data_IF_598737561991
#
_entry.id   IF_598737561991
#
_cell.length_a   1.000
_cell.length_b   1.000
_cell.length_c   1.000
_cell.angle_alpha   90.00
_cell.angle_beta   90.00
_cell.angle_gamma   90.00
#
_symmetry.space_group_name_H-M   'P 1'
#
loop_
_entity.id
_entity.type
_entity.pdbx_description
1 polymer ?
#
# COMPACT_ATOMS: atom_id res chain seq x y z
N UNK A 1 56.44 -39.29 -2.57
CA UNK A 1 55.15 -38.68 -1.19
C UNK A 1 54.76 -37.40 -1.79
N UNK A 2 53.29 -37.81 -1.74
CA UNK A 2 52.34 -36.90 -2.34
C UNK A 2 51.68 -35.85 -0.99
N UNK A 3 51.96 -35.28 -1.04
CA UNK A 3 50.69 -34.34 -0.40
C UNK A 3 50.33 -32.94 -1.31
N UNK A 4 49.11 -32.08 -1.28
CA UNK A 4 48.04 -32.51 -0.42
C UNK A 4 47.07 -31.54 -1.76
N UNK A 5 46.32 -31.78 -2.66
CA UNK A 5 45.07 -30.67 -3.28
C UNK A 5 43.95 -30.47 -2.49
N UNK A 6 43.81 -29.15 -2.00
CA UNK A 6 42.88 -28.94 -1.44
C UNK A 6 42.03 -28.34 -2.16
N UNK A 7 41.10 -29.46 -2.44
CA UNK A 7 39.49 -29.05 -3.52
C UNK A 7 38.77 -27.59 -2.51
N UNK A 8 39.19 -26.26 -3.14
CA UNK A 8 37.78 -24.89 -3.16
C UNK A 8 36.63 -25.66 -4.08
N UNK A 9 36.05 -25.89 -2.65
CA UNK A 9 34.72 -26.65 -3.35
C UNK A 9 33.79 -25.41 -4.02
N UNK A 10 33.76 -25.11 -5.37
CA UNK A 10 32.93 -23.93 -6.18
C UNK A 10 31.46 -24.76 -6.17
N UNK A 11 30.95 -24.37 -4.99
CA UNK A 11 29.63 -24.78 -5.46
C UNK A 11 28.92 -23.33 -6.03
N UNK A 12 28.11 -23.70 -7.40
CA UNK A 12 27.41 -22.18 -7.37
C UNK A 12 26.42 -21.98 -6.70
N UNK A 13 26.45 -21.46 -5.39
CA UNK A 13 24.75 -21.04 -4.68
C UNK A 13 24.03 -20.37 -5.94
N UNK A 14 23.22 -21.03 -6.76
CA UNK A 14 21.82 -20.89 -7.18
C UNK A 14 21.10 -20.26 -5.92
N UNK A 15 20.74 -19.19 -5.79
CA UNK A 15 19.61 -18.85 -5.07
C UNK A 15 18.48 -19.56 -5.70
N UNK A 16 17.88 -20.57 -4.70
CA UNK A 16 16.67 -20.88 -5.35
C UNK A 16 15.38 -19.54 -5.57
N UNK A 17 15.14 -20.09 -6.67
CA UNK A 17 14.25 -19.42 -7.22
C UNK A 17 12.56 -18.83 -7.00
N UNK A 18 12.16 -18.52 -6.23
CA UNK A 18 10.59 -18.37 -5.07
C UNK A 18 10.07 -19.26 -6.28
N UNK A 19 9.85 -19.35 -7.17
CA UNK A 19 9.60 -20.68 -7.92
C UNK A 19 9.33 -22.18 -7.88
N UNK A 20 10.79 -22.02 -7.07
CA UNK A 20 11.05 -23.83 -6.47
C UNK A 20 10.84 -23.65 -5.16
N UNK A 21 10.30 -22.95 -4.46
CA UNK A 21 10.10 -22.90 -2.92
C UNK A 21 8.13 -23.61 -2.37
N UNK A 22 8.18 -24.87 -2.22
CA UNK A 22 7.14 -25.11 -1.40
C UNK A 22 6.63 -24.07 -0.62
N UNK A 23 5.24 -24.47 -0.69
CA UNK A 23 3.91 -23.08 -0.33
C UNK A 23 3.93 -23.38 0.83
N UNK A 24 5.35 -23.18 1.96
CA UNK A 24 4.81 -23.64 3.69
C UNK A 24 3.63 -22.87 3.98
N UNK A 25 2.39 -23.36 4.54
CA UNK A 25 1.52 -22.65 5.25
C UNK A 25 2.61 -21.77 6.54
N UNK A 26 1.99 -20.55 6.79
CA UNK A 26 2.67 -19.52 7.45
C UNK A 26 2.22 -20.48 8.93
N UNK A 27 3.10 -20.15 9.94
CA UNK A 27 2.54 -20.58 11.38
C UNK A 27 1.54 -19.70 12.13
N UNK A 28 0.42 -20.80 12.82
CA UNK A 28 -0.42 -19.91 13.60
C UNK A 28 0.56 -18.45 14.17
N UNK A 29 -0.28 -17.75 14.51
CA UNK A 29 0.03 -16.45 14.68
C UNK A 29 -0.74 -16.47 16.27
N UNK A 30 -0.11 -16.43 17.21
CA UNK A 30 -0.79 -16.55 19.04
C UNK A 30 -0.57 -14.39 19.67
N UNK A 31 -2.29 -14.49 19.51
CA UNK A 31 -2.59 -12.86 20.39
C UNK A 31 -2.77 -13.13 22.05
N UNK A 32 -2.33 -11.73 22.18
CA UNK A 32 -2.35 -11.02 21.90
C UNK A 32 -0.76 -10.30 20.92
N UNK A 33 -1.06 -10.08 19.71
CA UNK A 33 0.15 -9.39 18.73
C UNK A 33 0.15 -8.25 18.91
N UNK A 34 1.10 -7.62 19.28
CA UNK A 34 1.22 -6.18 19.54
C UNK A 34 2.18 -5.46 18.72
N UNK A 35 2.37 -5.81 17.61
CA UNK A 35 3.21 -5.33 16.62
C UNK A 35 1.95 -5.60 15.21
N UNK A 36 1.02 -5.07 14.97
CA UNK A 36 0.18 -5.23 14.05
C UNK A 36 0.73 -5.27 12.87
N UNK A 37 2.64 -4.84 12.31
CA UNK A 37 2.51 -5.23 10.86
C UNK A 37 3.73 -5.66 10.90
N UNK A 38 3.63 -6.87 11.70
CA UNK A 38 4.21 -8.48 11.76
C UNK A 38 4.31 -8.74 10.82
N UNK A 39 5.48 -9.55 9.61
CA UNK A 39 5.42 -10.22 8.71
C UNK A 39 4.94 -11.48 8.75
N UNK A 40 4.68 -12.20 10.46
CA UNK A 40 4.40 -13.42 10.24
C UNK A 40 2.96 -13.18 9.91
N UNK A 41 2.33 -12.79 10.58
CA UNK A 41 0.53 -11.71 10.68
C UNK A 41 -0.01 -11.72 9.01
N UNK A 42 0.86 -11.42 8.54
CA UNK A 42 0.85 -10.46 6.94
C UNK A 42 0.65 -11.43 6.65
N UNK A 43 1.61 -12.75 6.64
CA UNK A 43 1.50 -13.83 5.71
C UNK A 43 0.56 -14.81 6.40
N UNK A 44 0.27 -14.97 7.52
CA UNK A 44 -1.10 -15.74 7.71
C UNK A 44 -2.43 -15.59 7.02
N UNK A 45 -2.67 -14.00 7.07
CA UNK A 45 -3.94 -13.52 6.89
C UNK A 45 -3.72 -13.73 5.20
N UNK A 46 -2.65 -13.20 3.98
CA UNK A 46 -2.42 -13.50 2.62
C UNK A 46 -2.95 -14.99 2.72
N UNK A 47 -1.78 -15.86 3.47
CA UNK A 47 -2.37 -17.39 3.11
C UNK A 47 -3.92 -18.05 3.77
N UNK A 48 -5.11 -17.44 4.64
CA UNK A 48 -6.33 -17.54 4.79
C UNK A 48 -7.24 -17.22 3.59
N UNK A 49 -6.78 -16.35 3.12
CA UNK A 49 -7.41 -15.09 1.66
C UNK A 49 -7.10 -15.80 0.86
N UNK A 50 -6.13 -16.14 0.00
CA UNK A 50 -5.23 -17.25 -0.94
C UNK A 50 -6.37 -18.46 -0.63
N UNK A 51 -6.47 -18.80 0.33
CA UNK A 51 -7.35 -20.71 0.59
C UNK A 51 -8.33 -20.26 0.32
N UNK A 52 -9.04 -19.50 0.79
CA UNK A 52 -10.63 -18.97 0.38
C UNK A 52 -10.91 -18.91 -1.43
N UNK A 53 -9.85 -18.54 -1.53
CA UNK A 53 -9.62 -18.12 -3.42
C UNK A 53 -9.72 -16.40 -3.30
N UNK A 54 -9.81 -15.74 -2.29
CA UNK A 54 -9.97 -14.48 -1.99
C UNK A 54 -8.87 -13.35 -2.65
N UNK A 55 -8.92 -12.92 -3.60
CA UNK A 55 -8.00 -11.56 -3.60
C UNK A 55 -7.61 -10.21 -3.01
N UNK A 56 -6.51 -10.47 -2.41
CA UNK A 56 -6.14 -9.24 -1.52
C UNK A 56 -4.91 -8.51 -1.89
N UNK A 57 -4.86 -7.05 -1.38
CA UNK A 57 -3.44 -6.52 -1.48
C UNK A 57 -3.15 -5.86 -0.13
N UNK A 58 -1.85 -5.98 0.12
CA UNK A 58 -0.74 -5.23 1.24
C UNK A 58 -0.96 -3.94 0.51
N UNK A 59 -1.56 -2.55 1.54
CA UNK A 59 -1.43 -1.15 0.92
C UNK A 59 -1.80 -0.66 2.06
N UNK A 60 -1.27 0.92 2.12
CA UNK A 60 -0.82 1.95 3.32
C UNK A 60 0.35 1.97 3.77
N UNK A 61 0.11 2.33 4.99
CA UNK A 61 1.85 2.45 5.67
C UNK A 61 2.72 1.45 5.41
N UNK A 62 1.99 0.15 5.73
CA UNK A 62 3.24 -0.72 5.60
C UNK A 62 3.53 -1.07 4.12
N UNK A 63 2.67 -1.65 3.13
CA UNK A 63 3.16 -1.19 1.93
C UNK A 63 4.37 -0.13 1.46
N UNK A 64 4.23 1.17 1.85
CA UNK A 64 5.27 2.43 1.99
C UNK A 64 6.23 1.83 2.77
N UNK A 65 6.34 1.77 3.96
CA UNK A 65 7.43 0.98 4.95
C UNK A 65 8.39 0.43 3.60
N UNK A 66 7.46 -1.10 3.44
CA UNK A 66 8.26 -2.00 2.95
C UNK A 66 8.82 -1.44 1.22
N UNK A 67 8.22 -0.35 0.92
CA UNK A 67 8.89 0.39 -0.13
C UNK A 67 10.34 1.43 0.04
N UNK A 68 10.58 1.63 1.22
CA UNK A 68 11.47 2.51 1.75
C UNK A 68 11.72 3.69 2.01
N UNK A 69 9.80 3.89 2.57
CA UNK A 69 9.46 4.99 3.02
C UNK A 69 9.64 5.19 4.37
N UNK A 70 10.27 6.29 5.14
CA UNK A 70 10.64 6.20 6.37
C UNK A 70 9.34 6.47 7.33
N UNK A 71 8.58 5.40 7.47
CA UNK A 71 7.15 5.86 8.10
C UNK A 71 7.10 4.59 9.13
N UNK A 72 6.63 4.59 10.54
CA UNK A 72 6.61 3.90 11.27
C UNK A 72 5.26 3.13 10.90
N UNK A 73 5.07 2.44 10.30
CA UNK A 73 3.62 1.81 9.93
C UNK A 73 2.56 0.84 11.31
N UNK A 74 1.52 1.93 11.55
CA UNK A 74 0.76 1.75 12.86
C UNK A 74 -0.14 0.56 12.76
N UNK A 75 -0.38 0.25 11.61
CA UNK A 75 -1.66 -0.78 11.23
C UNK A 75 -1.43 -1.95 9.95
N UNK A 76 -1.83 -2.79 9.64
CA UNK A 76 -1.95 -3.74 8.63
C UNK A 76 -3.06 -3.66 7.32
N UNK A 77 -2.78 -2.37 6.41
CA UNK A 77 -4.05 -2.19 5.89
C UNK A 77 -4.10 -3.11 4.14
N UNK A 78 -5.25 -3.65 4.33
CA UNK A 78 -5.80 -4.52 3.24
C UNK A 78 -6.82 -4.33 2.04
N UNK A 79 -6.52 -4.49 0.66
CA UNK A 79 -7.43 -3.55 -0.24
C UNK A 79 -7.99 -5.00 -0.86
N UNK A 80 -9.41 -5.15 -0.45
CA UNK A 80 -10.27 -6.31 -0.85
C UNK A 80 -11.60 -5.80 -2.26
N UNK A 81 -11.75 -7.14 -3.25
CA UNK A 81 -12.64 -6.63 -4.12
C UNK A 81 -13.92 -6.82 -2.93
N UNK A 82 -15.17 -5.30 -3.40
CA UNK A 82 -16.36 -5.27 -2.81
C UNK A 82 -17.10 -6.27 -2.36
N UNK A 83 -17.37 -7.51 -3.29
CA UNK A 83 -17.92 -8.40 -3.29
C UNK A 83 -17.19 -9.59 -2.21
N UNK A 84 -15.85 -9.51 -2.40
CA UNK A 84 -15.17 -10.61 -1.37
C UNK A 84 -15.36 -9.77 0.61
N UNK A 85 -15.34 -8.53 0.23
CA UNK A 85 -15.20 -8.00 1.99
C UNK A 85 -15.67 -8.56 2.91
N UNK A 86 -17.18 -8.93 3.07
CA UNK A 86 -17.68 -10.13 3.96
C UNK A 86 -17.62 -11.06 4.32
N UNK A 87 -16.83 -11.76 3.30
CA UNK A 87 -16.17 -13.04 2.79
C UNK A 87 -14.59 -13.42 3.97
N UNK A 88 -14.29 -12.37 3.44
CA UNK A 88 -12.75 -12.16 3.50
C UNK A 88 -12.56 -11.65 5.27
N UNK A 89 -13.78 -11.40 5.77
CA UNK A 89 -14.09 -10.58 6.86
C UNK A 89 -14.40 -11.90 7.71
N UNK A 90 -15.18 -12.97 7.78
CA UNK A 90 -15.51 -14.28 8.03
C UNK A 90 -14.20 -14.75 8.12
N UNK A 91 -13.70 -15.38 7.18
CA UNK A 91 -12.37 -16.12 6.68
C UNK A 91 -11.47 -15.97 7.83
N UNK A 92 -11.18 -14.54 8.05
CA UNK A 92 -10.17 -14.11 8.78
C UNK A 92 -10.83 -14.40 10.48
N UNK A 93 -12.08 -14.48 10.90
CA UNK A 93 -12.76 -14.17 12.09
C UNK A 93 -12.42 -16.72 12.21
N UNK A 94 -12.92 -16.99 11.17
CA UNK A 94 -12.81 -18.21 11.56
C UNK A 94 -11.13 -18.77 11.63
N UNK A 95 -10.06 -18.12 10.86
CA UNK A 95 -8.87 -18.07 11.18
C UNK A 95 -8.35 -18.03 12.89
N UNK A 96 -9.18 -17.19 13.46
CA UNK A 96 -8.45 -16.77 14.66
C UNK A 96 -8.21 -15.42 15.16
N UNK A 97 -8.85 -14.66 14.17
CA UNK A 97 -8.43 -13.00 14.48
C UNK A 97 -9.59 -12.60 15.04
N UNK A 98 -8.72 -11.87 16.13
CA UNK A 98 -9.93 -11.20 17.15
C UNK A 98 -10.37 -10.27 16.75
N UNK A 99 -11.93 -10.19 15.87
CA UNK A 99 -13.01 -9.29 15.37
C UNK A 99 -13.37 -8.27 15.98
N UNK A 100 -13.58 -7.35 15.83
CA UNK A 100 -13.94 -5.73 16.93
C UNK A 100 -15.20 -6.21 17.12
N UNK A 101 -15.41 -6.17 18.57
CA UNK A 101 -16.80 -6.36 19.32
C UNK A 101 -18.26 -5.23 18.97
N UNK A 102 -17.25 -3.94 18.30
CA UNK A 102 -18.56 -3.74 17.53
C UNK A 102 -18.91 -4.07 15.96
N UNK A 103 -18.46 -4.97 15.05
CA UNK A 103 -19.03 -5.30 13.87
C UNK A 103 -19.80 -6.46 13.74
N UNK A 104 -20.14 -6.98 15.32
CA UNK A 104 -21.56 -7.91 15.55
C UNK A 104 -22.72 -7.42 16.08
N UNK A 105 -22.73 -5.90 16.78
CA UNK A 105 -23.89 -5.88 17.10
C UNK A 105 -24.98 -5.05 16.02
N UNK A 106 -26.31 -4.91 16.97
CA UNK A 106 -27.25 -3.94 15.95
C UNK A 106 -27.14 -2.68 16.27
N UNK A 107 -27.45 -1.69 15.41
CA UNK A 107 -27.68 -0.48 15.94
C UNK A 107 -27.76 0.54 16.78
N UNK A 108 -28.79 -0.23 17.69
CA UNK A 108 -28.61 0.77 19.62
C UNK A 108 -27.66 -0.14 20.30
N UNK A 109 -26.85 -1.21 19.66
CA UNK A 109 -25.93 -1.55 21.05
C UNK A 109 -24.20 -0.94 20.64
N UNK A 110 -23.92 -0.34 19.43
CA UNK A 110 -22.77 -0.13 18.91
C UNK A 110 -22.08 0.74 20.28
N UNK A 111 -21.08 -0.16 20.31
CA UNK A 111 -20.12 -0.11 21.18
C UNK A 111 -19.10 0.77 20.29
N UNK A 112 -18.62 1.79 20.51
CA UNK A 112 -17.91 2.88 19.94
C UNK A 112 -16.72 2.80 19.51
N UNK A 113 -16.26 1.75 18.54
CA UNK A 113 -14.94 1.78 18.52
C UNK A 113 -14.50 2.84 17.73
N UNK A 114 -13.22 3.46 18.33
CA UNK A 114 -13.12 4.91 17.80
C UNK A 114 -12.78 5.09 16.40
N UNK A 115 -12.22 3.64 15.66
CA UNK A 115 -12.11 3.35 13.99
C UNK A 115 -13.25 3.59 13.48
N UNK A 116 -14.50 3.25 13.68
CA UNK A 116 -15.59 3.48 12.91
C UNK A 116 -16.09 4.82 13.37
N UNK A 117 -15.84 5.26 14.10
CA UNK A 117 -16.48 6.82 14.42
C UNK A 117 -16.59 7.57 12.52
N UNK A 118 -18.11 7.84 12.05
CA UNK A 118 -17.85 8.75 10.99
C UNK A 118 -18.10 10.58 11.12
N UNK A 119 -17.38 10.88 10.74
CA UNK A 119 -17.09 12.54 11.27
C UNK A 119 -18.42 12.95 11.38
N UNK A 120 -18.80 13.42 12.59
CA UNK A 120 -19.78 14.70 12.95
C UNK A 120 -19.77 15.55 11.86
N UNK A 121 -20.53 15.74 11.31
CA UNK A 121 -20.72 17.06 10.21
C UNK A 121 -20.25 18.25 11.42
N UNK A 122 -19.07 18.80 10.31
CA UNK A 122 -18.79 20.21 10.59
C UNK A 122 -17.52 20.38 11.65
N UNK A 123 -16.83 19.50 11.83
CA UNK A 123 -15.25 19.16 11.91
C UNK A 123 -14.37 18.60 11.17
N UNK A 124 -14.20 19.35 9.96
CA UNK A 124 -12.59 19.11 9.37
C UNK A 124 -11.23 19.28 10.12
N UNK A 125 -10.89 17.97 10.75
CA UNK A 125 -9.75 17.73 11.31
C UNK A 125 -8.67 16.77 10.48
N UNK A 126 -7.47 17.17 10.22
CA UNK A 126 -6.45 16.94 9.42
C UNK A 126 -6.35 15.47 9.38
N UNK A 127 -7.12 14.85 10.22
CA UNK A 127 -6.87 12.74 10.66
C UNK A 127 -7.75 12.00 9.84
N UNK A 128 -8.44 12.51 8.94
CA UNK A 128 -9.35 11.89 8.09
C UNK A 128 -8.55 10.58 7.15
N UNK A 129 -7.98 9.59 7.65
CA UNK A 129 -8.01 7.97 6.70
C UNK A 129 -9.44 7.62 6.36
N UNK A 130 -9.61 7.03 5.42
CA UNK A 130 -10.96 6.50 4.73
C UNK A 130 -10.99 5.49 6.19
N UNK A 131 -12.24 4.92 6.87
CA UNK A 131 -12.71 4.10 7.29
C UNK A 131 -12.75 2.93 6.93
N UNK A 132 -12.09 1.93 7.43
CA UNK A 132 -12.12 0.51 6.82
C UNK A 132 -13.24 -0.09 7.11
N UNK A 133 -13.83 -1.01 6.59
CA UNK A 133 -14.90 -1.72 6.04
C UNK A 133 -15.21 -3.11 7.84
N UNK A 134 -14.06 -3.76 7.74
CA UNK A 134 -13.86 -4.54 8.94
C UNK A 134 -12.65 -4.38 9.66
N UNK A 135 -12.22 -4.40 10.76
CA UNK A 135 -11.14 -4.31 11.64
C UNK A 135 -11.00 -4.99 12.18
N UNK A 136 -9.70 -5.36 12.64
CA UNK A 136 -9.19 -6.71 14.19
C UNK A 136 -8.10 -6.14 14.88
N UNK A 137 -8.63 -6.08 16.01
CA UNK A 137 -7.51 -5.71 17.22
C UNK A 137 -6.98 -6.88 17.62
N UNK A 138 -5.92 -6.98 17.17
CA UNK A 138 -4.59 -8.11 17.46
C UNK A 138 -4.03 -7.60 18.89
N UNK A 139 -4.28 -6.74 19.08
CA UNK A 139 -3.37 -6.82 20.53
C UNK A 139 -4.63 -7.13 21.81
N UNK A 140 -5.97 -6.84 21.11
CA UNK A 140 -6.91 -7.20 21.96
C UNK A 140 -7.51 -5.69 22.84
N UNK A 141 -6.56 -4.93 22.50
CA UNK A 141 -7.08 -3.40 22.89
C UNK A 141 -8.20 -2.99 22.01
N UNK A 142 -9.14 -2.08 22.70
CA UNK A 142 -10.11 -2.19 21.86
C UNK A 142 -10.60 -0.15 22.64
N UNK A 143 -9.88 0.39 21.69
CA UNK A 143 -9.67 2.16 21.87
C UNK A 143 -11.11 2.61 21.87
N UNK A 144 -11.29 2.89 23.33
CA UNK A 144 -12.21 3.65 23.87
C UNK A 144 -12.39 5.08 23.22
N UNK A 145 -11.60 5.84 22.82
CA UNK A 145 -11.50 6.92 22.30
C UNK A 145 -10.31 7.48 21.20
N UNK A 146 -10.92 8.37 20.38
CA UNK A 146 -10.16 9.01 19.55
C UNK A 146 -8.77 9.47 19.40
N UNK A 147 -7.84 9.72 20.56
CA UNK A 147 -7.01 10.18 21.51
C UNK A 147 -5.91 9.36 21.66
N UNK A 148 -6.53 8.12 22.16
CA UNK A 148 -5.35 7.00 22.59
C UNK A 148 -4.20 6.84 22.12
N UNK A 149 -3.46 7.42 22.24
CA UNK A 149 -1.63 7.12 21.55
C UNK A 149 -1.50 5.49 21.29
N UNK A 150 -2.25 4.66 22.04
CA UNK A 150 -2.00 3.35 21.53
C UNK A 150 -3.29 2.71 20.56
N UNK A 151 -3.79 3.68 20.35
CA UNK A 151 -5.04 3.74 18.78
C UNK A 151 -4.55 2.73 17.94
N UNK A 152 -5.39 1.71 17.62
CA UNK A 152 -5.48 0.27 16.84
C UNK A 152 -4.07 -0.07 16.01
N UNK A 153 -3.52 -0.92 16.89
CA UNK A 153 -2.61 -1.84 16.41
C UNK A 153 -3.51 -3.17 15.74
N UNK A 154 -4.12 -2.85 14.45
CA UNK A 154 -4.64 -3.79 13.95
C UNK A 154 -4.85 -4.09 12.11
N UNK A 155 -5.54 -5.35 12.20
CA UNK A 155 -5.98 -5.30 10.70
C UNK A 155 -7.00 -4.62 10.20
N UNK A 156 -6.73 -3.99 9.21
CA UNK A 156 -7.58 -3.27 8.60
C UNK A 156 -8.16 -3.92 6.89
N UNK A 157 -9.35 -4.06 7.01
CA UNK A 157 -10.40 -4.49 5.61
C UNK A 157 -10.69 -3.42 4.70
N UNK A 158 -10.23 -2.81 4.02
CA UNK A 158 -10.74 -1.95 2.96
C UNK A 158 -11.50 -2.44 1.64
N UNK A 159 -12.19 -1.85 0.58
CA UNK A 159 -12.92 -2.40 -0.01
C UNK A 159 -11.92 -1.50 -0.92
N UNK A 160 -11.48 -2.58 -2.06
CA UNK A 160 -10.48 -1.71 -2.77
C UNK A 160 -10.31 -0.35 -3.35
N UNK A 161 -12.20 0.25 -4.25
CA UNK A 161 -11.54 1.33 -4.39
C UNK A 161 -11.83 2.20 -3.23
N UNK A 162 -11.67 2.32 -2.47
CA UNK A 162 -11.04 2.97 -1.34
C UNK A 162 -10.11 3.09 -1.75
N UNK A 163 -8.65 2.23 -1.57
CA UNK A 163 -7.04 1.96 -1.49
C UNK A 163 -6.49 2.02 -2.88
N UNK A 164 -7.47 1.64 -3.63
CA UNK A 164 -6.42 1.30 -5.03
C UNK A 164 -7.55 1.64 -6.03
N UNK A 165 -7.01 2.19 -7.12
CA UNK A 165 -7.76 3.17 -8.41
C UNK A 165 -8.02 2.08 -9.46
N UNK A 166 -9.47 2.35 -9.64
CA UNK A 166 -10.12 1.63 -10.51
C UNK A 166 -9.07 0.85 -11.86
N UNK A 167 -8.35 2.24 -12.11
CA UNK A 167 -7.01 1.62 -13.13
C UNK A 167 -6.32 0.68 -12.96
N UNK A 168 -6.13 -0.22 -11.96
CA UNK A 168 -5.67 -1.11 -11.55
C UNK A 168 -6.45 -2.46 -11.35
N UNK A 169 -5.80 -3.60 -12.32
CA UNK A 169 -7.10 -5.17 -11.86
C UNK A 169 -6.19 -5.41 -10.58
N UNK A 170 -7.44 -6.25 -10.08
CA UNK A 170 -6.87 -7.06 -9.32
C UNK A 170 -5.47 -8.39 -9.25
N UNK A 171 -5.11 -8.83 -8.44
CA UNK A 171 -4.15 -9.62 -8.20
C UNK A 171 -5.08 -10.77 -8.61
N UNK A 172 -4.33 -12.05 -9.18
CA UNK A 172 -4.99 -13.35 -8.69
C UNK A 172 -4.92 -13.84 -7.45
N UNK A 173 -6.31 -14.79 -7.29
CA UNK A 173 -6.37 -15.49 -6.13
C UNK A 173 -5.17 -16.49 -5.52
N UNK A 174 -4.85 -16.68 -4.71
CA UNK A 174 -3.85 -17.89 -4.43
C UNK A 174 -2.15 -17.10 -4.60
N UNK A 175 -1.30 -17.74 -4.13
CA UNK A 175 0.01 -17.54 -3.24
C UNK A 175 0.72 -17.23 -4.79
N UNK A 176 1.55 -16.16 -4.96
CA UNK A 176 2.38 -15.54 -6.43
C UNK A 176 3.31 -16.78 -6.58
N UNK A 177 3.59 -17.80 -5.91
CA UNK A 177 4.52 -18.78 -6.73
C UNK A 177 3.76 -19.88 -7.33
N UNK A 178 2.00 -19.82 -7.54
CA UNK A 178 1.76 -20.22 -8.44
C UNK A 178 2.03 -19.77 -9.82
N UNK A 179 2.99 -20.63 -11.37
CA UNK A 179 3.40 -20.22 -12.50
C UNK A 179 2.15 -19.56 -13.01
N UNK A 180 1.96 -18.00 -12.44
CA UNK A 180 1.29 -17.16 -13.37
C UNK A 180 2.57 -16.45 -14.09
N UNK A 181 1.97 -16.95 -15.72
CA UNK A 181 2.84 -16.34 -16.64
C UNK A 181 3.55 -15.19 -16.56
N UNK A 182 4.97 -15.37 -15.90
CA UNK A 182 5.60 -13.69 -16.21
C UNK A 182 5.10 -12.74 -17.28
N UNK A 183 4.40 -13.07 -17.78
CA UNK A 183 3.71 -12.53 -18.86
C UNK A 183 2.03 -12.37 -18.84
N UNK A 184 1.27 -12.20 -17.97
CA UNK A 184 -0.14 -11.75 -17.86
C UNK A 184 -0.69 -10.66 -16.82
N UNK A 185 0.38 -10.27 -16.01
CA UNK A 185 -0.12 -8.79 -14.90
C UNK A 185 0.84 -7.54 -16.24
N UNK A 186 0.24 -7.66 -17.10
CA UNK A 186 0.82 -6.53 -17.96
C UNK A 186 -0.44 -5.79 -18.77
N UNK A 187 -0.78 -5.14 -18.66
CA UNK A 187 -2.00 -4.63 -19.25
C UNK A 187 -2.19 -5.00 -20.77
N UNK A 188 -3.07 -5.74 -20.72
CA UNK A 188 -3.38 -6.16 -22.02
C UNK A 188 -3.87 -5.04 -22.92
N UNK A 189 -2.58 -4.83 -23.02
CA UNK A 189 -2.94 -3.70 -24.94
C UNK A 189 -1.34 -4.66 -25.50
N UNK A 190 -1.36 -4.91 -26.66
CA UNK A 190 -0.07 -5.49 -27.28
C UNK A 190 0.57 -4.14 -27.56
N UNK A 191 1.64 -4.72 -27.11
CA UNK A 191 3.37 -4.23 -27.82
C UNK A 191 4.26 -4.93 -26.69
N UNK A 192 5.49 -5.74 -27.51
CA UNK A 192 6.47 -6.37 -26.74
C UNK A 192 7.25 -5.06 -25.95
N UNK A 193 6.82 -5.30 -24.29
CA UNK A 193 7.80 -4.83 -23.35
C UNK A 193 8.22 -5.55 -22.49
N UNK A 194 9.44 -5.81 -23.22
CA UNK A 194 10.33 -6.62 -22.66
C UNK A 194 11.17 -6.12 -21.06
N UNK A 195 10.30 -4.58 -20.34
CA UNK A 195 10.67 -3.87 -19.51
C UNK A 195 10.44 -4.75 -18.51
N UNK A 196 11.35 -5.06 -17.29
CA UNK A 196 10.96 -5.42 -15.95
C UNK A 196 9.92 -4.54 -15.20
N UNK A 197 10.32 -3.45 -15.87
CA UNK A 197 9.67 -2.54 -14.85
C UNK A 197 8.04 -1.66 -15.33
N UNK A 198 7.51 -3.11 -15.69
CA UNK A 198 5.99 -2.76 -15.77
C UNK A 198 5.19 -4.10 -15.03
N UNK A 199 5.49 -4.24 -14.32
CA UNK A 199 4.58 -5.40 -13.00
C UNK A 199 3.58 -4.34 -11.94
N UNK A 200 2.76 -4.35 -12.24
CA UNK A 200 1.29 -3.97 -11.61
C UNK A 200 1.71 -4.42 -9.85
N UNK A 201 1.83 -5.47 -9.32
CA UNK A 201 1.92 -5.71 -8.04
C UNK A 201 3.48 -6.53 -8.50
N UNK A 202 3.92 -6.48 -6.85
CA UNK A 202 4.85 -7.77 -6.60
C UNK A 202 4.54 -8.62 -5.21
N UNK A 203 5.37 -9.39 -4.93
CA UNK A 203 5.50 -9.63 -3.61
C UNK A 203 6.42 -9.37 -2.26
N UNK A 204 5.99 -8.91 -1.11
CA UNK A 204 6.73 -8.69 -0.12
C UNK A 204 8.34 -8.79 -0.05
N UNK A 205 8.42 -9.90 -0.51
CA UNK A 205 10.53 -10.78 -0.84
C UNK A 205 10.59 -10.36 -2.01
N UNK A 206 10.42 -9.17 -3.18
CA UNK A 206 11.06 -9.30 -4.36
C UNK A 206 12.34 -8.40 -4.06
N UNK A 207 13.14 -9.42 -4.86
CA UNK A 207 14.45 -8.63 -4.96
C UNK A 207 14.58 -7.01 -4.99
N UNK A 208 13.65 -6.85 -5.81
CA UNK A 208 13.86 -5.21 -6.27
C UNK A 208 13.47 -4.21 -4.75
N UNK A 209 12.81 -4.76 -3.83
CA UNK A 209 12.27 -3.60 -2.78
C UNK A 209 13.75 -3.55 -1.65
N UNK A 210 14.03 -2.57 -1.16
CA UNK A 210 15.24 -2.35 -0.49
C UNK A 210 15.18 -3.40 0.82
N UNK A 211 16.19 -3.69 0.73
CA UNK A 211 16.58 -4.32 2.22
C UNK A 211 16.94 -3.34 3.38
N UNK A 212 16.45 -3.88 4.74
CA UNK A 212 16.37 -2.88 5.49
C UNK A 212 17.96 -2.97 6.36
N UNK A 213 18.47 -1.78 6.44
CA UNK A 213 19.75 -1.74 7.04
C UNK A 213 19.63 -1.01 8.08
N UNK A 214 21.03 -1.87 8.93
CA UNK A 214 20.75 -1.52 10.30
C UNK A 214 21.53 -0.22 10.34
N UNK A 215 20.64 1.01 11.48
CA UNK A 215 21.23 2.33 11.16
C UNK A 215 20.47 3.29 10.35
N UNK A 216 19.99 3.07 9.34
CA UNK A 216 19.41 3.51 8.05
C UNK A 216 17.79 3.82 9.08
N UNK A 217 16.98 5.11 7.87
CA UNK A 217 15.93 5.31 8.16
C UNK A 217 14.66 4.35 9.12
N UNK A 218 13.68 4.58 9.60
CA UNK A 218 12.94 3.82 10.15
C UNK A 218 11.43 3.45 8.94
N UNK A 219 11.94 2.33 7.84
CA UNK A 219 11.06 1.74 7.32
C UNK A 219 11.38 -0.09 7.12
N UNK A 220 10.98 -0.72 6.94
CA UNK A 220 10.69 -2.18 7.20
C UNK A 220 11.35 -3.43 6.12
N UNK A 221 11.37 -2.25 4.27
CA UNK A 221 12.24 -3.18 3.58
C UNK A 221 11.91 -4.00 3.28
N UNK A 222 12.13 -4.80 2.70
CA UNK A 222 12.17 -6.45 2.10
C UNK A 222 11.86 -7.40 3.13
N UNK A 223 11.12 -8.54 2.63
CA UNK A 223 10.63 -9.46 3.87
C UNK A 223 11.66 -10.27 3.42
N UNK A 224 11.78 -12.02 4.24
CA UNK A 224 12.52 -12.75 3.84
C UNK A 224 12.02 -13.50 2.93
N UNK A 225 12.64 -13.96 1.95
CA UNK A 225 12.30 -14.91 0.69
C UNK A 225 11.96 -16.26 1.35
N UNK A 226 12.17 -16.93 2.66
CA UNK A 226 11.51 -18.19 2.90
C UNK A 226 10.13 -18.08 3.46
N UNK A 227 9.78 -16.65 3.01
CA UNK A 227 8.13 -16.72 4.06
C UNK A 227 7.12 -16.72 2.83
N UNK A 228 6.26 -16.65 3.28
CA UNK A 228 4.88 -16.73 2.72
C UNK A 228 4.43 -15.24 1.48
N UNK A 229 4.73 -15.45 0.10
CA UNK A 229 4.68 -14.17 -0.37
C UNK A 229 3.03 -13.64 0.10
N UNK A 230 3.14 -12.02 -0.02
CA UNK A 230 1.92 -11.27 0.37
C UNK A 230 1.90 -10.40 -0.80
N UNK A 231 0.76 -9.53 -1.52
CA UNK A 231 0.88 -8.52 -2.70
C UNK A 231 1.04 -7.79 -2.30
N UNK A 232 1.72 -6.86 -2.91
CA UNK A 232 1.68 -5.11 -3.06
C UNK A 232 1.97 -4.30 -4.17
N UNK A 233 1.26 -3.78 -4.60
CA UNK A 233 1.45 -2.31 -5.69
C UNK A 233 3.08 -2.39 -5.97
N UNK A 234 3.40 -2.72 -6.88
CA UNK A 234 4.80 -2.25 -7.10
C UNK A 234 4.98 -0.99 -6.86
N UNK A 235 6.59 -0.04 -6.65
CA UNK A 235 6.31 1.06 -5.79
C UNK A 235 6.31 2.23 -6.85
N UNK A 236 6.32 2.19 -8.07
CA UNK A 236 6.24 3.32 -9.23
C UNK A 236 4.55 3.35 -9.20
N UNK A 237 3.55 1.82 -9.20
CA UNK A 237 2.12 1.97 -9.34
C UNK A 237 1.65 2.56 -7.67
N UNK A 238 2.23 2.60 -6.84
CA UNK A 238 1.94 2.98 -5.42
C UNK A 238 1.89 4.47 -5.61
N UNK A 239 2.88 4.80 -6.16
CA UNK A 239 3.16 6.85 -6.22
C UNK A 239 1.87 7.03 -7.26
N UNK A 240 1.98 6.54 -8.71
CA UNK A 240 0.66 6.77 -9.19
C UNK A 240 -0.53 6.47 -8.41
N UNK A 241 -0.81 5.53 -8.20
CA UNK A 241 -2.05 5.10 -7.02
C UNK A 241 -1.99 6.50 -6.27
N UNK A 242 -1.36 6.78 -6.07
CA UNK A 242 -1.84 7.72 -4.56
C UNK A 242 -2.00 9.03 -5.31
N UNK A 243 -1.82 9.58 -6.77
CA UNK A 243 -1.68 10.60 -7.35
C UNK A 243 -3.11 10.02 -8.17
N UNK A 244 -3.68 9.25 -8.62
CA UNK A 244 -4.93 9.24 -8.71
C UNK A 244 -6.10 9.15 -7.85
N UNK A 245 -5.44 8.51 -6.66
CA UNK A 245 -6.76 9.00 -5.72
C UNK A 245 -6.69 10.26 -4.78
N UNK A 246 -5.49 11.11 -5.10
CA UNK A 246 -6.02 12.93 -4.92
C UNK A 246 -6.72 13.21 -6.07
N UNK A 247 -6.33 12.85 -7.28
CA UNK A 247 -7.52 13.19 -8.11
C UNK A 247 -9.11 12.82 -8.04
N UNK A 248 -9.06 11.90 -7.63
CA UNK A 248 -10.40 11.28 -7.63
C UNK A 248 -11.12 11.71 -6.42
N UNK A 249 -10.34 11.91 -5.19
CA UNK A 249 -10.70 12.43 -4.11
C UNK A 249 -10.99 14.01 -4.05
N UNK A 250 -10.61 14.74 -4.71
CA UNK A 250 -10.42 16.49 -4.83
C UNK A 250 -11.11 17.27 -4.07
N UNK A 251 -12.32 16.66 -4.30
CA UNK A 251 -13.31 17.64 -3.72
C UNK A 251 -13.89 17.20 -2.01
N UNK A 252 -13.21 15.89 -1.25
CA UNK A 252 -13.28 15.01 -0.59
C UNK A 252 -12.36 15.39 0.62
N UNK A 253 -12.59 15.42 1.95
CA UNK A 253 -11.79 15.93 2.89
C UNK A 253 -10.62 14.92 2.94
N UNK A 254 -10.67 13.40 2.49
CA UNK A 254 -9.88 12.15 2.63
C UNK A 254 -8.60 12.86 1.43
N UNK A 255 -8.96 13.71 0.30
CA UNK A 255 -7.53 14.58 -0.12
C UNK A 255 -6.31 14.68 0.48
N UNK A 256 -6.46 15.64 2.08
CA UNK A 256 -5.13 15.82 2.34
C UNK A 256 -4.41 15.02 2.52
N UNK A 257 -5.26 13.68 3.19
CA UNK A 257 -4.56 12.34 3.39
C UNK A 257 -3.69 11.73 2.37
N UNK A 258 -4.00 11.65 1.53
CA UNK A 258 -3.38 11.16 0.04
C UNK A 258 -2.59 11.95 -0.13
N UNK A 259 -2.90 13.07 -0.07
CA UNK A 259 -1.30 14.10 -0.94
C UNK A 259 -0.54 14.01 0.10
N UNK A 260 -0.75 13.82 1.50
CA UNK A 260 0.70 13.55 2.20
C UNK A 260 1.24 12.69 2.62
N UNK A 261 0.70 11.35 2.13
CA UNK A 261 0.96 10.44 1.60
C UNK A 261 1.79 10.22 0.01
N UNK A 262 1.63 10.24 -0.98
CA UNK A 262 1.62 11.10 -2.37
C UNK A 262 3.60 11.55 -1.82
N UNK A 263 3.22 13.20 -1.04
CA UNK A 263 4.59 13.78 -0.84
C UNK A 263 5.51 12.81 0.12
N UNK A 264 5.42 11.92 0.66
CA UNK A 264 6.44 11.41 1.57
C UNK A 264 6.49 10.26 0.51
N UNK A 265 6.15 9.84 0.01
CA UNK A 265 6.11 8.47 -1.65
C UNK A 265 7.75 9.30 -2.15
N UNK A 266 6.57 10.29 -2.69
CA UNK A 266 8.05 11.58 -3.48
C UNK A 266 9.12 12.02 -2.90
N UNK A 267 9.30 12.66 -1.62
CA UNK A 267 10.39 12.36 -1.18
C UNK A 267 11.10 11.80 -0.68
N UNK A 268 10.96 10.49 -0.63
CA UNK A 268 11.78 9.20 0.04
C UNK A 268 12.08 8.54 -1.04
N UNK A 269 11.46 8.46 -2.47
CA UNK A 269 11.75 7.71 -3.72
C UNK A 269 12.23 7.97 -5.24
N UNK A 270 12.02 9.70 -4.98
CA UNK A 270 12.20 10.29 -5.83
C UNK A 270 13.87 10.82 -6.07
N UNK A 271 14.31 10.56 -6.95
CA UNK A 271 15.51 11.41 -6.74
C UNK A 271 16.03 12.11 -8.01
N UNK A 272 16.55 13.50 -8.09
CA UNK A 272 16.67 14.29 -9.26
C UNK A 272 18.33 13.68 -9.78
N UNK A 273 18.25 13.35 -11.32
CA UNK A 273 19.48 12.84 -12.01
C UNK A 273 20.98 13.35 -11.78
N UNK A 274 20.69 14.52 -11.36
CA UNK A 274 21.77 14.95 -10.73
C UNK A 274 22.68 14.69 -9.62
N UNK A 275 22.02 14.29 -8.40
CA UNK A 275 22.31 13.92 -7.37
C UNK A 275 22.48 12.39 -6.93
N UNK A 276 22.77 11.52 -7.96
CA UNK A 276 23.59 9.96 -7.63
C UNK A 276 24.64 9.80 -6.92
N UNK A 277 24.81 10.66 -6.59
CA UNK A 277 26.63 10.13 -5.84
C UNK A 277 26.45 10.48 -4.49
N UNK A 278 25.48 11.24 -3.68
CA UNK A 278 25.25 11.52 -2.05
C UNK A 278 23.97 10.28 -1.64
N UNK A 279 23.32 9.73 -2.33
CA UNK A 279 21.96 9.37 -1.92
C UNK A 279 22.36 7.53 -1.62
N UNK A 280 24.01 7.23 -2.04
CA UNK A 280 23.75 5.96 -1.86
C UNK A 280 23.46 4.86 -0.47
N UNK A 281 22.85 5.98 0.31
CA UNK A 281 22.35 4.93 1.62
C UNK A 281 21.21 5.28 1.93
N UNK A 282 20.03 6.09 0.70
CA UNK A 282 18.53 6.07 1.30
C UNK A 282 17.42 5.13 0.85
N UNK A 283 18.10 4.13 0.10
CA UNK A 283 16.87 2.92 -0.19
C UNK A 283 16.69 3.46 -1.42
N UNK A 284 15.18 2.79 -2.20
CA UNK A 284 15.26 2.80 -3.58
C UNK A 284 14.71 3.84 -4.20
N UNK A 285 15.26 4.14 -5.24
CA UNK A 285 15.32 4.90 -5.99
C UNK A 285 14.47 4.66 -7.43
N UNK A 286 13.46 5.93 -7.61
CA UNK A 286 12.26 5.47 -8.28
C UNK A 286 12.40 7.09 -9.85
N UNK A 287 13.20 6.47 -10.73
CA UNK A 287 12.47 7.32 -12.27
C UNK A 287 11.32 7.69 -11.98
N UNK A 288 10.47 8.51 -12.57
CA UNK A 288 9.74 9.17 -12.91
C UNK A 288 9.22 8.74 -14.18
N UNK A 289 10.06 7.83 -15.03
CA UNK A 289 9.63 7.43 -16.36
C UNK A 289 9.27 6.26 -16.38
N UNK A 290 9.09 5.41 -15.05
CA UNK A 290 8.45 3.91 -14.22
C UNK A 290 6.87 4.74 -14.05
N UNK A 291 6.66 5.88 -14.35
CA UNK A 291 5.50 6.28 -14.15
C UNK A 291 4.72 5.58 -15.52
N UNK A 292 3.31 5.22 -15.80
CA UNK A 292 2.63 4.95 -17.10
C UNK A 292 1.94 6.31 -17.06
N UNK A 293 1.29 6.92 -16.83
CA UNK A 293 0.09 7.72 -16.87
C UNK A 293 1.32 8.87 -17.51
N UNK A 294 1.28 9.48 -18.49
CA UNK A 294 2.09 10.75 -18.72
C UNK A 294 1.33 11.88 -18.80
N UNK A 295 0.07 12.27 -18.45
CA UNK A 295 -0.16 13.50 -17.17
C UNK A 295 0.39 13.54 -15.84
N UNK A 296 0.09 12.17 -15.32
CA UNK A 296 0.76 11.80 -13.86
C UNK A 296 1.79 12.72 -13.91
N UNK A 297 2.80 11.27 -14.49
CA UNK A 297 4.43 11.72 -14.37
C UNK A 297 4.88 13.19 -14.78
N UNK A 298 3.70 14.11 -15.69
CA UNK A 298 4.41 15.43 -16.27
C UNK A 298 3.81 16.53 -14.82
N UNK A 299 2.55 15.89 -14.01
CA UNK A 299 2.66 16.56 -12.62
C UNK A 299 3.64 16.33 -11.37
N UNK A 300 3.88 15.72 -11.78
CA UNK A 300 4.51 14.99 -10.65
C UNK A 300 6.31 15.98 -10.40
N UNK A 301 6.98 15.46 -11.70
CA UNK A 301 7.73 16.72 -12.25
C UNK A 301 7.85 17.98 -11.41
N UNK A 302 6.59 18.55 -12.20
CA UNK A 302 5.86 20.08 -12.20
C UNK A 302 6.13 19.94 -9.93
N UNK A 303 5.46 19.09 -8.98
CA UNK A 303 5.25 19.27 -7.85
C UNK A 303 6.85 19.57 -7.53
N UNK A 304 7.59 18.35 -8.04
CA UNK A 304 9.10 18.21 -7.35
C UNK A 304 10.36 19.62 -8.00
N UNK A 305 9.69 19.77 -9.29
CA UNK A 305 10.47 21.43 -9.89
C UNK A 305 10.15 22.15 -8.54
N UNK A 306 9.07 23.14 -8.51
CA UNK A 306 8.56 24.08 -7.64
C UNK A 306 8.69 24.16 -6.52
N UNK A 307 9.10 22.84 -5.80
CA UNK A 307 9.36 22.87 -4.27
C UNK A 307 8.24 23.47 -2.99
N UNK A 308 7.20 24.17 -4.16
CA UNK A 308 6.18 25.26 -3.60
C UNK A 308 4.74 24.42 -2.73
N UNK A 309 4.74 22.94 -2.98
CA UNK A 309 3.82 22.30 -1.82
C UNK A 309 4.47 21.73 -1.03
N UNK A 310 5.62 21.91 -0.55
CA UNK A 310 5.94 21.81 0.67
C UNK A 310 5.80 22.99 1.58
N UNK A 311 5.28 24.44 0.80
CA UNK A 311 5.23 25.77 2.15
C UNK A 311 3.87 26.48 1.31
N UNK A 312 2.59 25.90 0.95
CA UNK A 312 1.90 27.26 0.41
C UNK A 312 0.38 26.33 0.64
N UNK A 313 -0.34 26.63 1.83
CA UNK A 313 -1.75 26.73 1.95
C UNK A 313 -1.97 27.61 1.32
N UNK A 314 -3.70 27.58 0.29
CA UNK A 314 -4.35 28.85 0.21
C UNK A 314 -4.97 29.61 1.15
N UNK A 315 -5.79 30.58 0.67
CA UNK A 315 -6.24 31.66 1.61
C UNK A 315 -7.22 30.79 2.60
N UNK A 316 -7.83 29.37 1.85
CA UNK A 316 -8.68 28.53 2.77
C UNK A 316 -8.17 27.59 3.53
N UNK A 317 -6.43 27.57 3.75
CA UNK A 317 -6.01 26.55 4.59
C UNK A 317 -6.25 25.04 3.73
N UNK A 318 -6.23 24.92 2.44
CA UNK A 318 -6.01 23.67 1.76
C UNK A 318 -4.70 23.86 0.85
N UNK A 319 -4.29 22.99 0.65
CA UNK A 319 -2.76 23.11 -0.22
C UNK A 319 -3.22 23.64 -2.04
N UNK A 320 -2.10 24.54 -2.33
CA UNK A 320 -2.34 25.21 -3.46
C UNK A 320 -1.43 23.83 -4.20
N UNK A 321 -2.35 23.24 -5.26
CA UNK A 321 -1.74 21.87 -6.18
C UNK A 321 -2.24 22.58 -7.37
N UNK A 322 -0.84 23.50 -7.67
CA UNK A 322 -0.32 23.25 -9.00
C UNK A 322 -0.82 22.45 -10.16
N UNK A 323 -1.17 22.49 -10.91
CA UNK A 323 -1.22 21.70 -12.52
C UNK A 323 -2.02 20.66 -12.05
N UNK A 324 -3.00 20.45 -10.80
CA UNK A 324 -4.10 19.70 -10.49
C UNK A 324 -5.59 19.68 -11.82
N UNK A 325 -5.87 20.80 -11.86
CA UNK A 325 -6.92 21.12 -12.86
C UNK A 325 -6.38 20.40 -13.76
N UNK A 326 -5.46 20.74 -14.51
CA UNK A 326 -4.79 19.93 -15.87
C UNK A 326 -4.75 18.33 -16.33
N UNK A 327 -3.90 18.00 -14.80
CA UNK A 327 -4.24 16.67 -14.71
C UNK A 327 -5.53 15.84 -14.36
N UNK A 328 -6.46 16.47 -13.67
CA UNK A 328 -7.61 16.16 -13.32
C UNK A 328 -8.36 16.22 -14.55
N UNK A 329 -8.20 17.00 -15.57
CA UNK A 329 -8.98 17.15 -16.88
C UNK A 329 -8.26 15.99 -17.61
N UNK A 330 -7.12 16.11 -18.05
CA UNK A 330 -6.22 15.26 -18.73
C UNK A 330 -6.87 13.63 -18.31
N UNK A 331 -6.94 12.68 -16.82
CA UNK A 331 -7.10 11.60 -16.81
C UNK A 331 -8.98 11.33 -16.85
N UNK A 332 -9.30 12.51 -16.25
CA UNK A 332 -11.34 12.50 -16.15
C UNK A 332 -12.01 12.68 -17.46
N UNK A 333 -11.05 13.68 -18.11
CA UNK A 333 -12.06 14.02 -19.26
C UNK A 333 -13.03 15.50 -18.79
N UNK A 334 -13.16 16.33 -19.87
CA UNK A 334 -13.60 17.58 -19.84
C UNK A 334 -15.07 17.68 -19.18
N UNK A 335 -15.63 16.40 -19.57
CA UNK A 335 -17.11 16.22 -19.13
C UNK A 335 -17.29 15.63 -17.70
N UNK A 336 -16.29 14.84 -17.40
CA UNK A 336 -16.65 14.35 -15.80
C UNK A 336 -15.74 15.14 -15.00
N UNK A 337 -14.98 16.06 -15.43
CA UNK A 337 -14.21 17.28 -14.33
C UNK A 337 -15.41 18.28 -14.41
N UNK A 338 -15.62 18.63 -15.36
CA UNK A 338 -16.67 19.83 -14.68
C UNK A 338 -18.05 19.32 -14.15
N UNK A 339 -18.45 18.34 -14.38
CA UNK A 339 -20.06 17.75 -13.46
C UNK A 339 -19.08 17.47 -12.24
N UNK A 340 -18.29 17.55 -11.78
CA UNK A 340 -18.20 17.23 -10.36
C UNK A 340 -17.62 18.60 -9.50
N UNK A 341 -17.10 19.81 -10.44
CA UNK A 341 -16.74 21.09 -10.21
C UNK A 341 -18.36 21.75 -9.85
N UNK A 342 -19.78 21.28 -10.59
CA UNK A 342 -21.19 21.81 -11.01
C UNK A 342 -21.61 21.57 -9.66
N UNK A 343 -21.12 20.35 -9.39
CA UNK A 343 -21.92 19.79 -7.68
C UNK A 343 -22.08 20.67 -6.33
N UNK A 344 -20.98 21.85 -6.56
CA UNK A 344 -20.70 22.90 -5.34
C UNK A 344 -22.25 23.52 -5.42
N UNK A 345 -22.90 23.08 -6.49
CA UNK A 345 -24.31 24.97 -6.59
C UNK A 345 -24.98 24.38 -5.96
N UNK A 346 -25.47 22.70 -5.41
CA UNK A 346 -27.00 22.47 -4.98
C UNK A 346 -26.57 21.67 -3.56
N UNK A 347 -26.49 22.37 -2.73
CA UNK A 347 -26.90 21.87 -1.25
C UNK A 347 -27.21 23.25 -0.39
#
# INVERSE_FOLDING_TARGET
MAAGKTGTSNYPRTKTRSEDLEIVPPLAVEFPETAPTSPGLEQRISFLLHQAGIRCVLCGETAMSMIGVPIAAHHSAWSIPYADLARASKVLREGGLPGCPADGQREWEMRQCALLEEPREGKLTSNKYPSPAYHFHTDHLYPRHRKDPNQSRGVLLYPKKLLISDHYLDPPPGPASYPHDLGRWYAEEGRRNRNRGARMYLTTDDSDLPEMRLGSLNYRGRQSPNQYPVYMLAPHHQVENLARLVIRDRISVVRDWWLQQLLLCMRSLLVDDDEEEERVDSGLALPLCHIESTPIRNWLEEILYVNELCNGFDEQGRWNMIGLSRVCLAIEGRTKYLMRLGGRGYV
#
